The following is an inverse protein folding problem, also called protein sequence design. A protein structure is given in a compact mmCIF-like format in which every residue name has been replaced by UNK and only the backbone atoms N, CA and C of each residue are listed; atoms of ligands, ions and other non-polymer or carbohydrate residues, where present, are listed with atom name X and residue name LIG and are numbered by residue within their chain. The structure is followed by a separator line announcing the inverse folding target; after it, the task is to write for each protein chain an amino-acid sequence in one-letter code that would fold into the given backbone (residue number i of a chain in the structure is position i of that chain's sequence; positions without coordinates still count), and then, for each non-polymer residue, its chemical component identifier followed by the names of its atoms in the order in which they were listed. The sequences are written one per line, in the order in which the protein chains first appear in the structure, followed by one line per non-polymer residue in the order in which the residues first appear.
data_IF_892109786993
#
_entry.id   IF_892109786993
#
_cell.length_a   1.000
_cell.length_b   1.000
_cell.length_c   1.000
_cell.angle_alpha   90.00
_cell.angle_beta   90.00
_cell.angle_gamma   90.00
#
_symmetry.space_group_name_H-M   'P 1'
#
loop_
_entity.id
_entity.type
_entity.pdbx_description
1 polymer ?
#
# COMPACT_ATOMS: atom_id res chain seq x y z
N UNK A 1 12.04 -12.04 48.27
CA UNK A 1 11.68 -13.39 47.17
C UNK A 1 11.16 -12.23 46.31
N UNK A 2 11.97 -12.07 45.19
CA UNK A 2 11.47 -11.29 44.34
C UNK A 2 10.63 -11.73 42.85
N UNK A 3 9.85 -11.55 43.05
CA UNK A 3 8.63 -12.17 42.03
C UNK A 3 8.98 -10.83 40.58
N UNK A 4 9.51 -11.59 39.25
CA UNK A 4 9.65 -10.41 37.99
C UNK A 4 8.39 -10.37 37.36
N UNK A 5 8.03 -8.96 37.36
CA UNK A 5 6.31 -8.53 37.02
C UNK A 5 7.19 -7.79 35.86
N UNK A 6 7.21 -8.50 34.54
CA UNK A 6 8.18 -8.24 33.36
C UNK A 6 7.37 -9.27 32.09
N UNK A 7 5.52 -8.58 31.98
CA UNK A 7 4.97 -9.20 30.50
C UNK A 7 4.17 -8.25 29.70
N UNK A 8 4.08 -6.82 29.76
CA UNK A 8 3.21 -6.04 29.67
C UNK A 8 3.61 -4.52 28.97
N UNK A 9 5.02 -4.44 28.32
CA UNK A 9 5.11 -3.53 27.56
C UNK A 9 5.96 -3.99 26.28
N UNK A 10 5.38 -4.35 25.40
CA UNK A 10 5.80 -4.86 23.88
C UNK A 10 5.04 -4.71 22.83
N UNK A 11 3.58 -4.14 22.73
CA UNK A 11 2.98 -3.87 21.96
C UNK A 11 2.53 -2.85 21.09
N UNK A 12 3.13 -2.05 21.77
CA UNK A 12 2.89 -0.38 21.45
C UNK A 12 4.22 -0.18 20.36
N UNK A 13 5.36 -0.78 20.31
CA UNK A 13 6.31 -0.42 20.00
C UNK A 13 6.10 -0.76 17.69
N UNK A 14 5.14 -1.16 17.90
CA UNK A 14 4.99 -1.07 16.10
C UNK A 14 4.43 -0.17 15.43
N UNK A 15 4.33 0.89 15.63
CA UNK A 15 3.84 1.77 15.07
C UNK A 15 4.38 3.16 15.31
N UNK A 16 5.18 3.39 16.06
CA UNK A 16 6.19 4.65 15.89
C UNK A 16 7.55 4.62 15.31
N UNK A 17 7.54 4.90 13.93
CA UNK A 17 7.67 5.07 12.95
C UNK A 17 8.79 6.31 13.58
N UNK A 18 9.90 5.68 14.36
CA UNK A 18 10.92 6.69 15.23
C UNK A 18 11.23 8.12 14.73
N UNK A 19 10.46 9.18 15.57
CA UNK A 19 11.30 10.46 15.28
C UNK A 19 12.42 10.57 16.14
N UNK A 20 13.43 9.99 15.91
CA UNK A 20 14.94 9.96 16.57
C UNK A 20 15.42 11.21 16.38
N UNK A 21 15.08 12.57 17.15
CA UNK A 21 15.28 13.53 17.05
C UNK A 21 16.79 14.02 17.12
N UNK A 22 17.48 13.87 16.88
CA UNK A 22 19.28 14.26 16.09
C UNK A 22 18.80 15.90 16.69
N UNK A 23 19.25 16.57 17.68
CA UNK A 23 19.75 17.70 17.48
C UNK A 23 21.07 17.41 17.09
N UNK A 24 21.14 18.38 15.62
CA UNK A 24 22.57 18.56 15.29
C UNK A 24 22.33 20.34 15.59
N UNK A 25 23.83 20.56 15.34
CA UNK A 25 23.83 22.00 15.51
C UNK A 25 23.86 22.18 14.02
N UNK A 26 23.20 23.69 13.50
CA UNK A 26 23.68 23.76 12.29
C UNK A 26 24.93 24.65 12.23
N UNK A 27 25.59 23.94 11.28
CA UNK A 27 26.47 24.16 10.05
C UNK A 27 26.04 24.48 9.06
N UNK A 28 25.66 25.26 8.40
CA UNK A 28 25.17 25.64 6.51
C UNK A 28 25.27 24.85 5.74
N UNK A 29 25.82 23.61 5.70
CA UNK A 29 25.78 23.00 4.44
C UNK A 29 24.51 23.23 3.86
N UNK A 30 24.60 23.63 2.17
CA UNK A 30 24.00 23.17 1.32
C UNK A 30 23.45 22.09 1.04
N UNK A 31 21.75 21.87 0.75
CA UNK A 31 21.38 20.37 0.98
C UNK A 31 22.06 19.48 -0.17
N UNK A 32 22.12 18.31 0.58
CA UNK A 32 23.03 17.70 -1.07
C UNK A 32 21.37 17.05 -2.07
N UNK A 33 21.92 17.47 -3.54
CA UNK A 33 20.62 16.55 -4.04
C UNK A 33 20.60 15.26 -4.07
N UNK A 34 19.47 15.10 -3.23
CA UNK A 34 19.12 13.64 -3.05
C UNK A 34 19.39 12.72 -4.87
N UNK A 35 20.53 11.90 -4.55
CA UNK A 35 19.88 10.73 -6.09
C UNK A 35 18.89 10.22 -5.85
N UNK A 36 18.25 9.59 -7.09
CA UNK A 36 17.59 8.73 -7.15
C UNK A 36 17.82 7.39 -6.90
N UNK A 37 16.94 6.92 -5.89
CA UNK A 37 16.96 5.89 -5.30
C UNK A 37 16.40 3.85 -5.95
N UNK A 38 17.05 3.35 -6.53
CA UNK A 38 16.18 1.98 -6.88
C UNK A 38 15.55 1.43 -5.86
N UNK A 39 14.18 1.26 -6.09
CA UNK A 39 13.22 0.47 -5.40
C UNK A 39 13.19 -1.13 -5.51
N UNK A 40 13.19 -1.83 -4.82
CA UNK A 40 12.92 -3.20 -4.94
C UNK A 40 11.95 -3.35 -5.48
N UNK A 41 11.79 -4.20 -6.67
CA UNK A 41 10.73 -4.59 -7.84
C UNK A 41 10.61 -6.00 -7.37
N UNK A 42 8.98 -6.39 -6.73
CA UNK A 42 8.53 -8.04 -6.51
C UNK A 42 8.61 -8.38 -7.63
N UNK A 43 9.15 -9.69 -7.91
CA UNK A 43 8.47 -10.48 -8.43
C UNK A 43 7.68 -11.05 -8.81
N UNK A 44 6.65 -10.99 -9.86
CA UNK A 44 5.33 -11.28 -10.23
C UNK A 44 5.34 -12.98 -11.19
N UNK A 45 4.00 -13.52 -10.78
CA UNK A 45 3.70 -15.01 -11.67
C UNK A 45 2.61 -14.97 -11.52
N UNK A 46 2.28 -15.09 -13.22
CA UNK A 46 1.21 -14.65 -13.45
C UNK A 46 0.55 -15.65 -14.05
N UNK A 47 -0.73 -16.83 -14.03
CA UNK A 47 -1.18 -17.70 -14.44
C UNK A 47 -2.81 -17.11 -14.97
N UNK A 48 -2.84 -17.73 -16.09
CA UNK A 48 -4.18 -17.80 -16.82
C UNK A 48 -5.17 -18.90 -15.79
N UNK A 49 -6.14 -18.49 -15.54
CA UNK A 49 -7.15 -19.73 -14.92
C UNK A 49 -8.36 -19.59 -15.73
N UNK A 50 -8.50 -18.57 -17.03
CA UNK A 50 -9.61 -19.23 -17.63
C UNK A 50 -9.77 -18.10 -19.04
N UNK A 51 -9.80 -18.50 -20.42
CA UNK A 51 -9.57 -17.99 -21.21
C UNK A 51 -10.44 -16.39 -22.07
N UNK A 52 -11.48 -16.72 -21.63
CA UNK A 52 -12.82 -16.34 -21.64
C UNK A 52 -13.50 -16.64 -23.42
N UNK A 53 -14.45 -15.92 -23.54
CA UNK A 53 -15.00 -16.31 -25.04
C UNK A 53 -14.60 -15.63 -26.21
N UNK A 54 -14.43 -16.26 -27.18
CA UNK A 54 -13.99 -16.10 -28.41
C UNK A 54 -14.85 -14.31 -28.91
N UNK A 55 -14.26 -13.50 -29.61
CA UNK A 55 -12.43 -13.99 -30.77
C UNK A 55 -11.82 -13.56 -29.14
N UNK A 56 -10.56 -13.93 -29.22
CA UNK A 56 -9.59 -13.90 -28.45
C UNK A 56 -8.09 -12.97 -28.92
N UNK A 57 -7.81 -12.11 -28.19
CA UNK A 57 -6.78 -11.49 -28.52
C UNK A 57 -5.76 -11.02 -27.34
N UNK A 58 -4.42 -10.94 -28.08
CA UNK A 58 -3.13 -10.55 -26.68
C UNK A 58 -3.93 -9.19 -26.15
N UNK A 59 -3.65 -9.22 -25.19
CA UNK A 59 -4.11 -8.13 -24.38
C UNK A 59 -2.53 -7.39 -23.77
N UNK A 60 -1.90 -6.15 -24.14
CA UNK A 60 -0.86 -5.76 -24.06
C UNK A 60 -0.85 -4.28 -23.59
N UNK A 61 -0.16 -3.43 -23.39
CA UNK A 61 0.02 -1.81 -23.40
C UNK A 61 0.87 -1.34 -24.43
N UNK A 62 -0.40 -0.62 -24.76
CA UNK A 62 0.26 0.20 -26.04
C UNK A 62 1.01 1.66 -25.13
N UNK A 63 2.20 1.52 -25.61
CA UNK A 63 3.05 3.47 -25.13
C UNK A 63 2.37 4.40 -26.37
N UNK A 64 1.40 4.95 -26.26
CA UNK A 64 1.28 6.64 -27.19
C UNK A 64 2.32 7.18 -26.21
N UNK A 65 2.89 8.07 -27.06
CA UNK A 65 3.64 8.85 -26.70
C UNK A 65 2.89 10.17 -26.18
N UNK A 66 2.72 10.62 -24.90
CA UNK A 66 1.62 11.28 -24.62
C UNK A 66 1.37 11.44 -22.75
N UNK A 67 1.05 12.32 -22.42
CA UNK A 67 0.80 12.54 -20.98
C UNK A 67 -0.34 12.50 -20.83
N UNK A 68 -0.84 11.72 -19.18
CA UNK A 68 -1.98 11.95 -18.67
C UNK A 68 -2.17 12.11 -17.39
N UNK A 69 -2.97 12.77 -17.03
CA UNK A 69 -3.30 13.45 -16.07
C UNK A 69 -4.01 12.71 -14.74
N UNK A 70 -3.65 12.24 -13.56
CA UNK A 70 -4.98 11.50 -13.01
C UNK A 70 -4.76 11.81 -11.87
N UNK A 71 -5.84 11.34 -11.02
CA UNK A 71 -5.79 11.93 -9.34
C UNK A 71 -5.60 11.10 -8.59
N UNK A 72 -5.27 10.32 -7.98
CA UNK A 72 -5.11 9.06 -7.43
C UNK A 72 -5.00 9.26 -5.77
N UNK A 73 -6.14 8.52 -5.24
CA UNK A 73 -6.45 8.50 -4.19
C UNK A 73 -6.40 7.35 -3.41
N UNK A 74 -5.49 7.46 -2.11
CA UNK A 74 -5.06 5.97 -1.39
C UNK A 74 -5.49 6.37 0.44
N UNK A 75 -6.50 5.77 0.32
CA UNK A 75 -6.62 5.55 2.27
C UNK A 75 -6.67 4.80 2.87
N UNK A 76 -5.93 5.04 3.63
CA UNK A 76 -5.13 3.69 4.91
C UNK A 76 -5.95 3.87 6.41
N UNK A 77 -7.25 2.51 7.08
CA UNK A 77 -7.64 2.61 8.23
C UNK A 77 -6.95 1.38 8.55
N UNK A 78 -6.73 1.38 10.18
CA UNK A 78 -6.51 0.49 10.92
C UNK A 78 -7.74 0.51 12.53
N UNK A 79 -7.40 -0.56 12.97
CA UNK A 79 -7.57 -0.42 13.99
C UNK A 79 -7.21 -1.99 15.10
N UNK A 80 -6.85 -2.03 16.59
CA UNK A 80 -6.19 -2.77 17.02
C UNK A 80 -7.18 -3.16 17.98
N UNK A 81 -7.41 -4.90 18.74
CA UNK A 81 -8.31 -5.07 19.74
C UNK A 81 -7.75 -5.91 20.58
N UNK A 82 -7.21 -6.09 21.61
CA UNK A 82 -6.47 -7.01 22.22
C UNK A 82 -7.80 -7.84 23.63
N UNK A 83 -7.53 -9.10 23.17
CA UNK A 83 -8.70 -9.49 23.79
C UNK A 83 -8.10 -10.61 24.73
N UNK A 84 -8.89 -11.70 25.71
CA UNK A 84 -8.05 -12.85 26.80
C UNK A 84 -7.30 -11.98 27.97
N UNK A 85 -7.03 -10.92 27.78
CA UNK A 85 -6.31 -10.28 29.29
C UNK A 85 -7.37 -10.32 29.90
N UNK A 86 -6.53 -9.99 31.46
CA UNK A 86 -7.03 -9.69 32.78
C UNK A 86 -7.29 -8.53 33.20
N UNK A 87 -8.60 -7.78 33.10
CA UNK A 87 -9.23 -6.65 33.51
C UNK A 87 -8.48 -6.10 34.66
N UNK A 88 -7.96 -5.47 34.81
CA UNK A 88 -7.40 -4.77 36.16
C UNK A 88 -8.69 -4.09 36.30
N UNK A 89 -9.56 -4.02 37.43
CA UNK A 89 -10.47 -3.74 38.20
C UNK A 89 -10.25 -2.71 39.02
N UNK A 90 -8.86 -2.38 38.91
CA UNK A 90 -8.62 -1.24 39.96
C UNK A 90 -8.89 0.19 40.00
N UNK A 91 -9.45 0.79 38.29
CA UNK A 91 -8.57 1.90 37.87
C UNK A 91 -10.62 2.41 37.56
N UNK A 92 -10.97 2.18 38.12
CA UNK A 92 -12.90 2.76 37.43
C UNK A 92 -13.07 3.90 38.24
N UNK A 93 -12.14 3.88 39.29
CA UNK A 93 -12.15 5.49 40.75
C UNK A 93 -11.63 6.54 40.10
N UNK A 94 -10.53 6.96 39.26
CA UNK A 94 -9.93 7.35 38.80
C UNK A 94 -9.64 8.57 37.22
N UNK A 95 -10.31 7.72 36.77
CA UNK A 95 -10.62 8.41 35.34
C UNK A 95 -11.53 9.20 34.90
N UNK A 96 -12.33 10.04 36.11
CA UNK A 96 -13.11 11.60 35.85
C UNK A 96 -13.12 12.52 35.86
N UNK A 97 -11.55 12.65 36.20
CA UNK A 97 -11.34 13.95 36.34
C UNK A 97 -9.96 14.44 35.15
N UNK A 98 -10.01 13.88 34.10
CA UNK A 98 -8.74 14.45 33.45
C UNK A 98 -9.11 14.10 31.93
N UNK A 99 -10.00 15.62 31.19
CA UNK A 99 -10.24 15.35 30.01
C UNK A 99 -8.90 15.96 29.26
N UNK A 100 -8.28 14.75 28.70
CA UNK A 100 -7.48 14.72 27.86
C UNK A 100 -7.48 13.25 26.83
N UNK A 101 -8.14 13.69 25.36
CA UNK A 101 -8.19 12.56 24.36
C UNK A 101 -6.85 12.35 24.11
N UNK A 102 -6.22 11.37 24.56
CA UNK A 102 -5.40 10.45 23.67
C UNK A 102 -5.63 8.88 23.52
N UNK A 103 -6.00 8.49 22.29
CA UNK A 103 -6.86 7.77 21.82
C UNK A 103 -5.89 6.51 21.88
N UNK A 104 -5.72 5.88 23.28
CA UNK A 104 -5.09 4.51 23.71
C UNK A 104 -5.84 4.10 24.75
N UNK A 105 -6.59 3.82 24.67
CA UNK A 105 -6.87 2.63 25.64
C UNK A 105 -5.79 1.90 26.81
N UNK A 106 -5.97 2.08 27.88
CA UNK A 106 -4.58 1.51 28.71
C UNK A 106 -4.63 -0.23 28.51
N UNK A 107 -5.22 -0.55 27.39
CA UNK A 107 -5.00 -2.20 27.00
C UNK A 107 -4.43 -2.46 25.76
N UNK A 108 -3.51 -1.42 24.98
CA UNK A 108 -3.22 -1.22 23.63
C UNK A 108 -4.47 -1.25 22.92
N UNK A 109 -5.60 -1.12 22.40
CA UNK A 109 -6.64 -0.98 21.53
C UNK A 109 -6.38 0.31 20.84
N UNK A 110 -6.18 0.45 19.45
CA UNK A 110 -6.60 1.20 18.61
C UNK A 110 -8.03 1.64 18.20
N UNK A 111 -8.45 2.42 18.37
CA UNK A 111 -10.02 2.43 17.52
C UNK A 111 -9.81 2.95 16.58
N UNK A 112 -10.66 2.69 15.56
CA UNK A 112 -10.38 2.71 13.69
C UNK A 112 -10.22 4.16 13.45
N UNK A 113 -9.50 4.48 12.94
CA UNK A 113 -9.09 5.85 12.15
C UNK A 113 -8.49 5.59 10.39
N UNK A 114 -9.23 6.43 9.48
CA UNK A 114 -8.51 6.48 8.19
C UNK A 114 -7.88 7.49 7.92
N UNK A 115 -6.78 7.29 7.41
CA UNK A 115 -6.14 8.57 6.65
C UNK A 115 -6.09 8.40 5.27
N UNK A 116 -6.89 9.71 4.73
CA UNK A 116 -6.71 9.83 3.13
C UNK A 116 -5.35 11.16 2.30
N UNK A 117 -4.72 10.09 1.46
CA UNK A 117 -3.65 11.44 0.62
C UNK A 117 -4.37 11.09 -0.77
N UNK A 118 -4.67 12.66 -1.28
CA UNK A 118 -5.13 12.85 -2.27
C UNK A 118 -3.60 13.16 -3.16
N UNK A 119 -3.17 12.71 -4.20
CA UNK A 119 -2.09 12.73 -5.18
C UNK A 119 -3.13 13.11 -6.88
N UNK A 120 -2.77 14.21 -6.89
CA UNK A 120 -2.83 14.87 -9.02
C UNK A 120 -1.32 14.22 -9.11
N UNK A 121 -1.39 13.81 -10.34
CA UNK A 121 -0.01 12.80 -10.71
C UNK A 121 -0.53 12.96 -12.49
N UNK A 122 1.05 13.46 -12.36
CA UNK A 122 1.12 13.49 -14.13
C UNK A 122 2.03 12.67 -14.84
N UNK A 123 1.69 11.53 -15.27
CA UNK A 123 2.14 10.36 -16.39
C UNK A 123 2.35 10.33 -17.77
N UNK A 124 4.02 9.85 -18.11
CA UNK A 124 4.60 10.31 -19.32
C UNK A 124 4.74 8.93 -19.52
N UNK A 125 4.50 8.60 -20.58
CA UNK A 125 5.17 7.02 -21.18
C UNK A 125 5.81 7.25 -22.57
N UNK A 126 6.93 6.11 -22.61
CA UNK A 126 7.95 5.92 -23.94
C UNK A 126 8.53 5.13 -24.03
N UNK A 127 8.53 4.79 -25.35
CA UNK A 127 9.03 3.30 -25.94
C UNK A 127 10.67 3.17 -26.31
N UNK A 128 11.17 2.12 -25.60
CA UNK A 128 12.11 1.90 -26.72
C UNK A 128 12.85 0.21 -26.63
N UNK A 129 12.62 0.01 -27.45
CA UNK A 129 12.55 -1.21 -28.32
C UNK A 129 10.79 -1.98 -27.79
N UNK A 130 11.25 -3.00 -27.00
CA UNK A 130 10.26 -4.09 -26.23
C UNK A 130 9.80 -3.06 -24.98
N UNK A 131 10.74 -2.70 -24.54
CA UNK A 131 10.55 -2.08 -22.93
C UNK A 131 9.70 -0.58 -22.89
N UNK A 132 8.55 -0.63 -22.05
CA UNK A 132 8.00 0.75 -21.69
C UNK A 132 8.60 1.62 -20.39
N UNK A 133 8.78 2.44 -20.46
CA UNK A 133 9.40 3.52 -19.53
C UNK A 133 8.21 4.23 -19.26
N UNK A 134 7.98 4.65 -17.97
CA UNK A 134 6.64 5.14 -17.34
C UNK A 134 7.23 5.76 -16.18
N UNK A 135 7.11 7.23 -16.20
CA UNK A 135 7.96 8.43 -15.48
C UNK A 135 6.03 9.19 -15.15
N UNK A 136 5.66 8.71 -13.49
CA UNK A 136 4.62 9.38 -12.68
C UNK A 136 5.22 10.55 -11.72
N UNK A 137 4.91 11.52 -12.01
CA UNK A 137 5.36 13.30 -11.42
C UNK A 137 4.21 13.53 -10.51
N UNK A 138 4.75 13.44 -9.10
CA UNK A 138 3.40 14.36 -8.26
C UNK A 138 3.17 15.30 -8.20
N UNK A 139 2.10 16.13 -8.71
CA UNK A 139 1.84 17.32 -8.36
C UNK A 139 1.56 18.01 -6.94
N UNK A 140 0.82 18.92 -6.62
CA UNK A 140 0.47 19.24 -5.04
C UNK A 140 -0.32 18.08 -4.16
N UNK A 141 0.36 17.65 -3.40
CA UNK A 141 -0.49 15.95 -2.62
C UNK A 141 -1.08 16.78 -1.53
N UNK A 142 -2.18 16.46 -1.25
CA UNK A 142 -2.90 17.03 -0.06
C UNK A 142 -3.26 15.49 0.85
N UNK A 143 -3.75 15.49 2.10
CA UNK A 143 -4.07 14.41 3.21
C UNK A 143 -5.45 15.28 3.83
N UNK A 144 -5.97 14.11 4.55
CA UNK A 144 -7.38 14.63 5.47
C UNK A 144 -6.69 14.98 6.50
N UNK A 145 -5.48 15.02 7.22
CA UNK A 145 -4.94 15.88 8.25
C UNK A 145 -4.39 16.68 7.77
N UNK A 146 -5.12 17.99 7.82
CA UNK A 146 -5.11 19.42 7.89
C UNK A 146 -3.75 20.02 7.58
N UNK A 147 -3.20 20.06 9.35
CA UNK A 147 -2.19 20.38 9.88
C UNK A 147 -1.06 20.28 9.29
N UNK A 148 -1.21 18.46 8.77
CA UNK A 148 0.05 17.88 7.90
C UNK A 148 0.20 18.58 6.31
N UNK A 149 -0.63 19.11 5.83
CA UNK A 149 -0.48 19.73 4.18
C UNK A 149 0.50 20.45 3.89
N UNK A 150 1.03 21.31 4.30
CA UNK A 150 2.27 22.22 4.52
C UNK A 150 3.51 21.37 4.40
N UNK A 151 3.65 20.29 5.20
CA UNK A 151 4.48 19.24 5.47
C UNK A 151 4.42 18.17 3.81
N UNK A 152 3.22 17.72 3.69
CA UNK A 152 3.12 16.81 2.62
C UNK A 152 3.31 17.36 1.37
N UNK A 153 3.19 19.27 1.21
CA UNK A 153 2.98 19.54 0.00
C UNK A 153 4.48 19.95 -0.45
N UNK A 154 5.45 20.01 0.55
CA UNK A 154 7.14 20.29 0.03
C UNK A 154 7.47 18.76 -0.70
N UNK A 155 6.78 17.37 -0.87
CA UNK A 155 6.98 16.80 -2.18
C UNK A 155 6.65 16.77 -3.40
N UNK A 156 5.99 17.89 -3.70
CA UNK A 156 5.45 18.25 -4.83
C UNK A 156 6.84 18.10 -5.79
N UNK A 157 6.49 17.57 -6.97
CA UNK A 157 7.30 17.18 -7.66
C UNK A 157 7.95 15.89 -7.81
N UNK A 158 7.57 14.90 -6.70
CA UNK A 158 8.26 13.51 -6.90
C UNK A 158 7.94 12.61 -7.66
N UNK A 159 8.71 11.71 -7.97
CA UNK A 159 8.64 10.74 -9.11
C UNK A 159 8.87 9.40 -8.68
N UNK A 160 8.47 8.76 -9.68
CA UNK A 160 8.35 7.20 -9.94
C UNK A 160 8.60 7.10 -11.35
N UNK A 161 9.79 6.44 -11.56
CA UNK A 161 10.04 6.04 -13.12
C UNK A 161 10.01 4.44 -13.11
N UNK A 162 9.23 3.72 -13.58
CA UNK A 162 9.80 2.13 -13.76
C UNK A 162 9.27 1.95 -15.54
N UNK A 163 10.07 0.49 -15.77
CA UNK A 163 10.36 0.04 -16.63
C UNK A 163 9.74 -1.21 -16.70
N UNK A 164 9.06 -1.34 -18.08
CA UNK A 164 8.01 -2.82 -18.19
C UNK A 164 8.61 -3.25 -19.37
N UNK A 165 7.71 -4.90 -19.35
CA UNK A 165 7.58 -5.23 -20.84
C UNK A 165 6.03 -5.03 -20.87
N UNK A 166 5.73 -5.49 -22.73
CA UNK A 166 4.44 -4.84 -23.08
C UNK A 166 3.34 -5.61 -21.90
N UNK A 167 3.27 -6.50 -21.40
CA UNK A 167 2.45 -7.57 -20.74
C UNK A 167 2.26 -6.78 -19.17
N UNK A 168 3.18 -5.57 -19.05
CA UNK A 168 3.16 -4.51 -17.77
C UNK A 168 4.24 -5.32 -16.20
N UNK A 169 5.03 -6.00 -16.86
CA UNK A 169 5.93 -6.34 -15.98
C UNK A 169 6.97 -5.68 -15.76
N UNK A 170 7.09 -4.63 -14.47
CA UNK A 170 8.47 -4.12 -14.24
C UNK A 170 9.33 -4.77 -13.90
N UNK A 171 10.34 -4.63 -14.50
CA UNK A 171 11.85 -5.07 -14.35
C UNK A 171 12.57 -3.91 -13.20
N UNK A 172 12.15 -2.88 -13.11
CA UNK A 172 13.30 -1.73 -12.48
C UNK A 172 11.83 -0.24 -12.06
N UNK A 173 12.65 -0.04 -11.14
CA UNK A 173 11.60 1.19 -10.48
C UNK A 173 12.61 1.99 -9.66
N UNK A 174 13.07 3.04 -9.71
CA UNK A 174 13.16 4.50 -9.49
C UNK A 174 12.25 5.67 -8.67
N UNK A 175 13.05 5.86 -7.55
CA UNK A 175 12.02 7.22 -6.89
C UNK A 175 13.12 8.31 -6.62
N UNK A 176 12.22 9.21 -6.63
CA UNK A 176 13.41 10.75 -6.87
C UNK A 176 12.43 11.47 -5.96
N UNK A 177 12.86 11.61 -4.76
CA UNK A 177 12.27 13.05 -3.88
C UNK A 177 12.61 14.31 -4.37
N UNK A 178 12.10 15.51 -4.43
CA UNK A 178 12.64 16.97 -4.60
C UNK A 178 13.37 16.88 -3.40
N UNK A 179 14.84 18.21 -3.92
CA UNK A 179 15.07 18.79 -2.72
C UNK A 179 14.59 19.19 -1.40
N UNK A 180 13.33 19.53 -1.53
CA UNK A 180 12.85 20.90 -1.04
C UNK A 180 12.11 19.76 -0.17
N UNK A 181 11.47 18.63 -0.50
CA UNK A 181 10.74 17.33 0.81
C UNK A 181 11.43 17.27 1.90
N UNK A 182 10.57 17.51 2.89
CA UNK A 182 10.95 17.06 3.69
C UNK A 182 11.00 15.35 4.53
N UNK A 183 11.77 14.57 5.05
CA UNK A 183 11.86 12.96 5.17
C UNK A 183 10.38 12.58 5.18
N UNK A 184 9.75 13.80 6.36
CA UNK A 184 8.27 12.96 6.52
C UNK A 184 7.57 12.97 5.43
N UNK A 185 7.37 14.03 4.62
CA UNK A 185 6.63 13.95 3.39
C UNK A 185 7.32 13.15 2.75
N UNK A 186 8.63 12.72 1.92
CA UNK A 186 8.92 12.06 1.01
C UNK A 186 8.52 10.68 1.61
N UNK A 187 8.59 10.09 3.23
CA UNK A 187 8.12 8.52 3.25
C UNK A 187 6.40 8.22 3.26
N UNK A 188 5.62 9.45 3.24
CA UNK A 188 4.54 9.52 2.95
C UNK A 188 3.98 9.90 1.55
N UNK A 189 4.84 9.87 0.80
CA UNK A 189 3.97 9.92 -0.62
C UNK A 189 4.92 8.55 -1.02
N UNK A 190 6.32 7.97 -0.79
CA UNK A 190 6.21 6.49 -0.88
C UNK A 190 5.46 5.48 -0.52
N UNK A 191 4.96 6.12 1.03
CA UNK A 191 3.83 4.95 1.36
C UNK A 191 2.94 4.84 0.48
N UNK A 192 2.48 5.88 -0.34
CA UNK A 192 0.94 6.01 -0.84
C UNK A 192 1.35 5.39 -2.26
N UNK A 193 2.11 6.10 -2.62
CA UNK A 193 2.88 5.31 -3.84
C UNK A 193 2.85 3.97 -3.90
N UNK A 194 3.44 3.24 -3.10
CA UNK A 194 3.70 1.86 -2.60
C UNK A 194 2.38 1.04 -2.61
N UNK A 195 1.26 1.63 -1.87
CA UNK A 195 0.33 1.05 -2.26
C UNK A 195 -0.51 0.45 -3.46
N UNK A 196 -0.18 1.91 -4.10
CA UNK A 196 -0.52 2.01 -5.93
C UNK A 196 -0.11 0.68 -6.44
N UNK A 197 1.67 0.78 -6.60
CA UNK A 197 2.30 -0.17 -6.71
C UNK A 197 2.59 -1.99 -6.54
N UNK A 198 1.64 -2.09 -5.42
CA UNK A 198 1.63 -3.17 -4.72
C UNK A 198 0.78 -3.78 -5.42
N UNK A 199 -0.29 -3.40 -6.36
CA UNK A 199 -1.01 -3.91 -7.21
C UNK A 199 -0.70 -4.05 -8.80
N UNK A 200 0.56 -4.87 -8.85
CA UNK A 200 0.81 -4.76 -10.28
C UNK A 200 -0.46 -5.27 -11.23
N UNK A 201 -0.49 -4.87 -12.31
CA UNK A 201 -1.74 -5.18 -13.89
C UNK A 201 -0.53 -5.75 -14.78
N UNK A 202 -0.42 -6.82 -14.59
CA UNK A 202 -0.25 -7.58 -15.38
C UNK A 202 -0.28 -8.40 -16.19
N UNK A 203 -0.48 -8.78 -17.95
CA UNK A 203 -2.02 -9.47 -18.81
C UNK A 203 -0.70 -10.65 -18.47
N UNK A 204 -2.21 -11.86 -19.04
CA UNK A 204 -1.37 -12.98 -19.22
C UNK A 204 -0.82 -12.87 -21.02
N UNK A 205 0.16 -13.93 -21.03
CA UNK A 205 0.89 -14.20 -22.79
C UNK A 205 -0.02 -14.83 -23.84
N UNK A 206 -1.01 -15.41 -23.26
CA UNK A 206 -1.90 -15.82 -24.25
C UNK A 206 -3.32 -15.07 -24.40
N UNK A 207 -3.52 -15.26 -25.84
CA UNK A 207 -4.59 -14.68 -26.28
C UNK A 207 -5.98 -14.85 -25.04
N UNK A 208 -6.65 -13.53 -24.64
CA UNK A 208 -7.55 -13.51 -24.17
C UNK A 208 -8.73 -13.08 -24.45
N UNK A 209 -10.46 -13.37 -24.36
CA UNK A 209 -11.05 -12.77 -24.41
C UNK A 209 -12.67 -12.46 -23.23
N UNK A 210 -13.22 -11.41 -23.49
CA UNK A 210 -14.33 -11.20 -22.27
C UNK A 210 -14.91 -12.61 -21.72
N UNK A 211 -14.75 -12.41 -20.32
CA UNK A 211 -15.00 -13.38 -19.32
C UNK A 211 -13.07 -14.67 -18.74
N UNK A 212 -12.52 -13.96 -19.59
CA UNK A 212 -10.85 -14.10 -19.09
C UNK A 212 -10.78 -14.05 -17.99
N UNK A 213 -9.93 -14.53 -17.22
CA UNK A 213 -9.97 -15.24 -15.48
C UNK A 213 -7.84 -15.21 -15.34
N UNK A 214 -7.12 -14.09 -15.04
CA UNK A 214 -5.62 -14.77 -14.99
C UNK A 214 -5.33 -14.06 -12.89
N UNK A 215 -4.25 -14.34 -12.48
CA UNK A 215 -4.14 -14.22 -11.47
C UNK A 215 -2.59 -13.43 -11.48
N UNK A 216 -2.70 -12.46 -10.59
CA UNK A 216 -1.03 -12.23 -10.27
C UNK A 216 -0.54 -12.21 -8.81
N UNK A 217 0.72 -13.07 -8.96
CA UNK A 217 0.95 -13.14 -7.61
C UNK A 217 2.22 -12.83 -7.26
N UNK A 218 2.25 -11.73 -6.35
CA UNK A 218 3.24 -11.51 -5.83
C UNK A 218 3.90 -11.61 -4.31
N UNK A 219 4.75 -11.11 -3.92
CA UNK A 219 5.00 -10.86 -2.05
C UNK A 219 5.08 -9.48 -1.97
N UNK A 220 4.63 -9.12 -0.89
CA UNK A 220 4.31 -7.23 -0.61
C UNK A 220 4.91 -7.61 0.96
N UNK A 221 5.62 -6.55 1.58
CA UNK A 221 6.58 -6.44 2.77
C UNK A 221 5.51 -5.63 3.46
N UNK A 222 6.06 -5.40 4.76
CA UNK A 222 5.17 -4.52 5.74
C UNK A 222 5.61 -5.11 7.07
N UNK A 223 4.99 -5.21 7.69
CA UNK A 223 4.91 -5.69 9.64
C UNK A 223 5.18 -7.14 9.54
N UNK A 224 4.39 -8.02 8.18
CA UNK A 224 4.86 -9.01 8.15
C UNK A 224 5.12 -8.96 6.91
N UNK A 225 5.55 -9.99 6.42
CA UNK A 225 5.92 -10.36 5.00
C UNK A 225 4.24 -10.98 4.34
N UNK A 226 3.61 -10.60 3.20
CA UNK A 226 2.59 -11.22 3.00
C UNK A 226 2.40 -11.88 1.49
N UNK A 227 2.25 -13.42 0.65
CA UNK A 227 2.00 -13.21 -0.50
C UNK A 227 0.55 -13.17 -0.83
N UNK A 228 0.82 -12.28 -1.85
CA UNK A 228 -0.95 -11.53 -2.27
C UNK A 228 -0.92 -12.18 -3.46
N UNK A 229 -2.04 -13.07 -3.91
CA UNK A 229 -2.52 -13.07 -5.29
C UNK A 229 -3.75 -11.91 -5.70
N UNK A 230 -3.50 -11.49 -7.06
CA UNK A 230 -4.35 -10.64 -7.47
C UNK A 230 -5.09 -11.13 -8.23
N UNK A 231 -6.58 -11.56 -8.42
CA UNK A 231 -6.99 -12.32 -9.74
C UNK A 231 -7.75 -11.42 -10.05
N UNK A 232 -7.70 -10.50 -11.62
CA UNK A 232 -8.35 -10.31 -12.24
C UNK A 232 -9.10 -10.75 -13.39
N UNK A 233 -10.69 -10.40 -13.50
CA UNK A 233 -11.61 -10.69 -14.50
C UNK A 233 -11.72 -9.72 -15.75
N UNK A 234 -11.53 -9.51 -16.98
CA UNK A 234 -11.95 -8.82 -18.14
C UNK A 234 -13.46 -8.90 -18.25
N UNK A 235 -14.21 -7.76 -18.12
CA UNK A 235 -15.12 -7.98 -18.10
C UNK A 235 -15.85 -7.77 -19.40
N UNK A 236 -15.41 -6.60 -19.54
CA UNK A 236 -15.25 -5.97 -21.33
C UNK A 236 -14.14 -5.52 -21.99
N UNK A 237 -14.37 -5.65 -23.10
CA UNK A 237 -12.74 -5.14 -24.07
C UNK A 237 -13.67 -4.43 -25.16
N UNK A 238 -13.32 -2.93 -25.42
CA UNK A 238 -14.11 -1.83 -26.47
C UNK A 238 -12.81 -1.77 -27.46
N UNK A 239 -11.89 -1.63 -28.35
CA UNK A 239 -10.48 -1.55 -28.54
C UNK A 239 -9.64 -1.79 -27.61
N UNK A 240 -9.17 -0.40 -27.47
CA UNK A 240 -8.35 0.03 -26.12
C UNK A 240 -8.66 -0.45 -24.82
N UNK A 241 -10.02 0.23 -24.97
CA UNK A 241 -10.89 0.36 -23.28
C UNK A 241 -11.29 -0.91 -22.80
N UNK A 242 -10.62 -1.12 -21.81
CA UNK A 242 -10.45 -2.28 -21.18
C UNK A 242 -11.43 -2.01 -19.48
N UNK A 243 -12.21 -3.04 -19.11
CA UNK A 243 -12.96 -2.89 -17.99
C UNK A 243 -12.12 -4.28 -17.24
N UNK A 244 -11.57 -4.45 -16.25
CA UNK A 244 -11.17 -5.84 -14.99
C UNK A 244 -12.44 -5.34 -13.61
N UNK A 245 -12.51 -6.51 -13.24
CA UNK A 245 -12.83 -6.56 -11.66
C UNK A 245 -11.52 -7.89 -11.39
N UNK A 246 -11.78 -6.67 -9.93
CA UNK A 246 -10.29 -6.77 -9.39
C UNK A 246 -10.86 -8.20 -7.65
N UNK A 247 -9.79 -8.87 -7.68
CA UNK A 247 -10.34 -9.27 -6.40
C UNK A 247 -8.64 -9.66 -5.80
N UNK A 248 -8.57 -9.64 -4.62
CA UNK A 248 -7.12 -9.80 -3.91
C UNK A 248 -7.33 -10.38 -2.54
N UNK A 249 -6.44 -11.59 -2.79
CA UNK A 249 -6.10 -12.53 -1.93
C UNK A 249 -4.79 -12.45 -0.81
N UNK A 250 -4.64 -11.92 0.79
CA UNK A 250 -3.92 -12.13 1.40
C UNK A 250 -3.34 -13.12 1.84
N UNK A 251 -1.92 -13.82 2.35
CA UNK A 251 -1.39 -14.63 2.95
C UNK A 251 -0.29 -14.70 3.63
N UNK A 252 -0.10 -14.51 5.38
CA UNK A 252 1.03 -14.26 5.77
C UNK A 252 2.57 -15.17 5.22
N UNK A 253 3.52 -14.98 4.36
CA UNK A 253 4.42 -15.68 3.85
C UNK A 253 5.36 -16.44 5.13
N UNK A 254 5.09 -15.75 6.19
CA UNK A 254 5.75 -16.34 7.41
C UNK A 254 4.80 -16.34 8.45
N UNK A 255 4.93 -17.53 9.40
CA UNK A 255 3.43 -17.22 10.60
C UNK A 255 4.15 -16.83 11.95
N UNK A 256 5.54 -16.30 11.78
CA UNK A 256 6.02 -15.86 13.51
C UNK A 256 6.62 -14.33 12.76
N UNK A 257 6.15 -13.48 13.57
CA UNK A 257 6.55 -12.04 14.05
C UNK A 257 8.10 -12.21 14.70
N UNK A 258 9.42 -11.77 13.76
CA UNK A 258 10.33 -11.79 13.85
C UNK A 258 10.82 -11.07 15.01
N UNK A 259 11.81 -11.60 15.47
CA UNK A 259 12.39 -10.71 17.14
C UNK A 259 11.41 -10.73 18.33
N UNK A 260 9.52 -11.01 17.82
CA UNK A 260 9.14 -11.37 19.06
C UNK A 260 8.86 -13.28 19.34
N UNK A 261 7.68 -13.81 20.19
CA UNK A 261 7.21 -15.01 20.83
C UNK A 261 5.91 -14.72 19.81
N UNK A 262 5.39 -13.96 19.18
CA UNK A 262 3.91 -13.58 18.70
C UNK A 262 3.84 -14.76 17.12
N UNK A 263 2.67 -15.27 17.27
CA UNK A 263 2.38 -16.00 15.88
C UNK A 263 0.97 -15.17 15.14
N UNK A 264 1.10 -15.14 13.97
CA UNK A 264 0.19 -14.69 13.10
C UNK A 264 -0.69 -16.56 13.24
N UNK A 265 -1.83 -16.52 13.84
CA UNK A 265 -3.02 -17.43 14.32
C UNK A 265 -4.30 -17.27 13.77
N UNK A 266 -4.74 -16.02 12.68
CA UNK A 266 -5.49 -16.64 11.88
C UNK A 266 -5.39 -15.12 10.79
N UNK A 267 -6.03 -15.10 9.56
CA UNK A 267 -5.67 -14.35 7.95
C UNK A 267 -6.82 -14.38 7.53
N UNK A 268 -7.66 -13.03 7.47
CA UNK A 268 -8.32 -12.91 6.07
C UNK A 268 -8.48 -11.97 5.59
N UNK A 269 -8.93 -11.99 4.33
CA UNK A 269 -8.87 -10.91 3.00
C UNK A 269 -10.39 -11.06 2.74
N UNK A 270 -10.54 -9.61 2.19
CA UNK A 270 -11.52 -8.89 2.12
C UNK A 270 -11.43 -8.23 0.85
N UNK A 271 -11.79 -8.56 -0.52
CA UNK A 271 -11.56 -7.55 -1.74
C UNK A 271 -13.04 -7.20 -2.37
N UNK A 272 -12.43 -6.50 -2.90
CA UNK A 272 -13.26 -6.03 -4.38
C UNK A 272 -12.90 -4.82 -4.55
N UNK A 273 -12.90 -5.05 -6.25
CA UNK A 273 -12.24 -3.59 -7.04
C UNK A 273 -12.66 -3.73 -8.77
N UNK A 274 -13.07 -2.53 -9.14
CA UNK A 274 -13.06 -2.56 -10.61
C UNK A 274 -12.05 -1.63 -11.15
N UNK A 275 -11.52 -1.33 -12.28
CA UNK A 275 -10.82 -0.90 -13.27
C UNK A 275 -10.93 -0.91 -14.55
N UNK A 276 -10.85 0.74 -15.08
CA UNK A 276 -11.17 0.60 -16.33
C UNK A 276 -9.73 1.42 -16.92
N UNK A 277 -9.00 0.57 -17.83
CA UNK A 277 -7.88 0.85 -18.38
C UNK A 277 -8.32 1.59 -20.17
N UNK A 278 -7.62 2.61 -20.23
CA UNK A 278 -7.11 2.47 -21.60
C UNK A 278 -5.81 1.92 -22.40
N UNK A 279 -5.51 1.59 -22.70
CA UNK A 279 -4.12 0.17 -22.98
C UNK A 279 -3.10 1.35 -23.34
N UNK A 280 -3.75 2.64 -24.47
CA UNK A 280 -2.41 3.79 -24.45
C UNK A 280 -2.19 4.70 -23.28
N UNK A 281 -2.72 4.04 -22.34
CA UNK A 281 -2.64 5.19 -21.05
C UNK A 281 -1.39 4.19 -20.51
N UNK A 282 -0.71 5.01 -19.41
CA UNK A 282 0.21 4.45 -18.32
C UNK A 282 -0.03 3.99 -17.40
N UNK A 283 -1.64 4.49 -16.70
CA UNK A 283 -1.98 4.41 -15.47
C UNK A 283 -3.57 4.34 -15.60
N UNK A 284 -4.26 3.40 -14.76
CA UNK A 284 -5.76 3.15 -14.92
C UNK A 284 -6.33 4.78 -15.17
N UNK A 285 -7.52 4.78 -16.07
CA UNK A 285 -8.57 5.95 -16.32
C UNK A 285 -9.39 6.33 -15.21
N UNK A 286 -9.93 4.89 -14.71
CA UNK A 286 -10.77 5.32 -13.46
C UNK A 286 -10.79 3.88 -13.01
N UNK A 287 -10.90 4.16 -11.02
CA UNK A 287 -11.37 2.61 -10.78
C UNK A 287 -11.06 3.04 -9.06
N UNK A 288 -11.60 1.62 -8.52
CA UNK A 288 -11.35 1.89 -7.00
C UNK A 288 -11.07 0.51 -6.40
N UNK A 289 -10.03 -0.20 -5.61
CA UNK A 289 -9.83 -1.54 -4.88
C UNK A 289 -9.71 -1.04 -3.61
N UNK A 290 -10.65 -1.59 -2.56
CA UNK A 290 -10.64 -1.96 -1.64
C UNK A 290 -10.44 -3.16 -1.28
N UNK A 291 -9.37 -3.36 -0.20
CA UNK A 291 -9.02 -4.09 0.59
C UNK A 291 -9.32 -4.02 2.06
N UNK A 292 -9.65 -5.28 2.90
CA UNK A 292 -9.55 -5.26 4.40
C UNK A 292 -9.29 -6.80 4.49
N UNK A 293 -8.22 -6.08 5.51
CA UNK A 293 -7.29 -7.50 6.39
C UNK A 293 -7.55 -7.85 7.24
N UNK A 294 -7.93 -8.98 8.21
CA UNK A 294 -8.00 -8.88 9.54
C UNK A 294 -6.75 -10.03 9.81
N UNK A 295 -6.26 -9.40 10.91
CA UNK A 295 -5.11 -10.46 11.20
C UNK A 295 -5.04 -10.77 12.79
N UNK A 296 -5.38 -12.14 13.14
CA UNK A 296 -4.77 -12.44 14.67
C UNK A 296 -3.92 -12.67 15.37
N UNK A 297 -3.04 -12.12 16.14
CA UNK A 297 -1.83 -12.67 16.72
C UNK A 297 -2.23 -13.22 18.24
N UNK A 298 -0.96 -13.78 18.72
CA UNK A 298 -1.15 -14.87 19.99
C UNK A 298 0.14 -15.48 19.97
N UNK A 299 0.58 -15.90 21.50
CA UNK A 299 1.49 -16.48 22.19
C UNK A 299 1.20 -18.12 21.74
N UNK A 300 1.84 -19.07 21.73
CA UNK A 300 1.23 -20.15 21.86
C UNK A 300 1.12 -20.33 23.29
N UNK A 301 -0.23 -21.23 23.89
CA UNK A 301 -0.48 -21.36 24.90
C UNK A 301 -1.39 -20.16 25.91
N UNK A 302 -0.99 -18.75 25.41
CA UNK A 302 -1.95 -17.96 25.95
C UNK A 302 -3.42 -17.57 25.42
N UNK A 303 -4.19 -17.58 26.20
CA UNK A 303 -5.62 -16.60 25.92
C UNK A 303 -5.25 -15.03 25.32
N UNK A 304 -4.37 -14.29 25.33
CA UNK A 304 -4.53 -13.39 24.78
C UNK A 304 -4.22 -13.13 23.07
N UNK A 305 -5.27 -12.70 22.72
CA UNK A 305 -5.03 -12.27 20.95
C UNK A 305 -5.39 -10.85 20.97
N UNK A 306 -4.23 -10.81 20.16
CA UNK A 306 -4.65 -9.06 19.09
C UNK A 306 -4.71 -9.45 17.66
N UNK A 307 -6.15 -8.99 17.74
CA UNK A 307 -6.86 -8.53 16.82
C UNK A 307 -6.61 -7.23 15.88
N UNK A 308 -5.53 -7.28 14.76
CA UNK A 308 -5.67 -6.52 13.84
C UNK A 308 -6.14 -5.88 12.75
N UNK A 309 -7.43 -5.18 12.28
CA UNK A 309 -7.87 -4.51 11.29
C UNK A 309 -7.20 -3.35 10.33
N UNK A 310 -6.82 -3.87 9.19
CA UNK A 310 -6.77 -3.05 8.28
C UNK A 310 -7.81 -2.94 6.77
N UNK A 311 -7.70 -1.76 6.55
CA UNK A 311 -8.45 -1.18 5.21
C UNK A 311 -7.32 -0.51 4.27
N UNK A 312 -7.50 -0.68 3.15
CA UNK A 312 -6.29 -0.21 2.11
C UNK A 312 -7.20 0.12 0.83
N UNK A 313 -7.61 1.48 0.78
CA UNK A 313 -8.44 1.75 -0.29
C UNK A 313 -8.01 2.53 -1.42
N UNK A 314 -7.81 2.12 -3.07
CA UNK A 314 -7.38 3.23 -4.02
C UNK A 314 -8.01 3.26 -4.86
N UNK A 315 -7.99 4.68 -5.36
CA UNK A 315 -9.03 5.19 -6.68
C UNK A 315 -8.37 6.24 -7.46
N UNK A 316 -8.83 5.81 -8.57
CA UNK A 316 -8.04 6.68 -9.87
C UNK A 316 -9.66 7.16 -10.06
N UNK A 317 -8.74 8.28 -10.82
CA UNK A 317 -9.83 9.47 -11.59
C UNK A 317 -9.36 10.58 -12.51
N UNK A 318 -9.16 9.89 -13.47
CA UNK A 318 -8.96 11.09 -14.79
C UNK A 318 -9.88 12.05 -15.33
#
# INVERSE_FOLDING_TARGET
MSGTRKATAFLAAVLTLGGAGLVACSSGEKPVAMRPAQATVPGVTVKLLGEGAAPRTPLVWFSDPGDQEVNIKTTEGMSQTTTGGKKNQRQDAASQAAGNSDATDEQGDLSYEEVTMNLPVKASSSTDGNKHKVTVTVGKPTGTNADRNEDISTAEGFEISSTSTADGRVSSRTLSAPETATDSARASIEHALTQVTDMPIVFPEQAIGEGATWSVSSRIDGVISMRQTVTYTLVERKGQAVRLRVAVDRAPAVKNLAQTDLNVLDSTTQASGQLNLDLTKPLPVRGRVEIKQTLTFGKQGSKVRVNQETVQRTEWDS
#
